data_IF_361642982266
#
_entry.id   IF_361642982266
#
_cell.length_a   1.000
_cell.length_b   1.000
_cell.length_c   1.000
_cell.angle_alpha   90.00
_cell.angle_beta   90.00
_cell.angle_gamma   90.00
#
_symmetry.space_group_name_H-M   'P 1'
#
loop_
_entity.id
_entity.type
_entity.pdbx_description
1 polymer ?
#
# COMPACT_ATOMS: atom_id res chain seq x y z
N UNK A 1 -9.38 -28.06 -21.31
CA UNK A 1 -8.80 -27.13 -20.23
C UNK A 1 -9.76 -26.32 -19.51
N UNK A 2 -9.11 -26.24 -17.67
CA UNK A 2 -10.34 -25.53 -17.20
C UNK A 2 -10.13 -24.05 -17.33
N UNK A 3 -11.39 -23.47 -17.39
CA UNK A 3 -11.26 -22.02 -18.11
C UNK A 3 -11.17 -21.03 -16.89
N UNK A 4 -10.44 -20.24 -17.15
CA UNK A 4 -10.15 -18.86 -16.38
C UNK A 4 -11.62 -18.56 -15.93
N UNK A 5 -11.65 -18.26 -14.71
CA UNK A 5 -12.80 -17.66 -13.95
C UNK A 5 -12.71 -16.15 -13.64
N UNK A 6 -13.20 -15.53 -14.39
CA UNK A 6 -13.21 -13.83 -14.11
C UNK A 6 -13.97 -13.45 -13.00
N UNK A 7 -14.11 -12.60 -12.77
CA UNK A 7 -14.58 -11.83 -11.69
C UNK A 7 -16.07 -11.41 -12.36
N UNK A 8 -17.22 -11.33 -11.69
CA UNK A 8 -18.05 -10.11 -12.38
C UNK A 8 -17.87 -9.20 -12.37
N UNK A 9 -17.22 -8.16 -11.67
CA UNK A 9 -16.66 -6.58 -11.46
C UNK A 9 -15.38 -6.76 -10.65
N UNK A 10 -14.32 -6.09 -11.34
CA UNK A 10 -13.41 -5.56 -10.79
C UNK A 10 -13.11 -4.04 -10.62
N UNK A 11 -12.22 -3.18 -9.43
CA UNK A 11 -12.17 -2.35 -9.09
C UNK A 11 -10.86 -1.88 -9.26
N UNK A 12 -10.55 -1.10 -10.65
CA UNK A 12 -9.23 -0.18 -11.12
C UNK A 12 -8.77 0.15 -9.65
N UNK A 13 -7.39 0.01 -9.60
CA UNK A 13 -6.47 0.04 -8.41
C UNK A 13 -5.88 2.00 -8.61
N UNK A 14 -6.31 2.22 -9.79
CA UNK A 14 -5.71 3.52 -10.30
C UNK A 14 -6.80 4.83 -9.62
N UNK A 15 -8.02 4.35 -10.52
CA UNK A 15 -8.96 5.58 -9.99
C UNK A 15 -10.26 4.86 -9.72
N UNK A 16 -10.62 3.55 -8.51
CA UNK A 16 -11.31 3.11 -8.17
C UNK A 16 -12.85 2.98 -8.93
N UNK A 17 -13.04 3.08 -10.05
CA UNK A 17 -14.18 2.44 -11.16
C UNK A 17 -13.76 1.24 -11.08
N UNK A 18 -15.16 0.52 -10.92
CA UNK A 18 -15.72 -1.10 -10.39
C UNK A 18 -16.14 -0.82 -12.00
N UNK A 19 -15.79 -1.86 -12.94
CA UNK A 19 -16.37 -2.14 -14.34
C UNK A 19 -16.25 -3.83 -14.59
N UNK A 20 -17.32 -4.33 -15.02
CA UNK A 20 -17.08 -5.70 -15.49
C UNK A 20 -15.74 -5.76 -16.84
N UNK A 21 -14.98 -7.58 -16.51
CA UNK A 21 -14.11 -7.83 -17.38
C UNK A 21 -14.26 -7.40 -18.97
N UNK A 22 -15.64 -7.00 -19.43
CA UNK A 22 -15.98 -7.49 -20.64
C UNK A 22 -15.92 -5.24 -21.01
N UNK A 23 -15.55 -4.96 -20.30
CA UNK A 23 -15.25 -3.49 -20.52
C UNK A 23 -13.80 -2.63 -20.44
N UNK A 24 -12.77 -3.65 -20.21
CA UNK A 24 -11.38 -4.06 -20.14
C UNK A 24 -11.07 -3.14 -21.50
N UNK A 25 -10.06 -2.17 -21.54
CA UNK A 25 -9.41 -1.80 -22.99
C UNK A 25 -8.08 -2.52 -22.89
N UNK A 26 -7.62 -3.20 -24.50
CA UNK A 26 -6.67 -3.46 -24.61
C UNK A 26 -5.70 -2.45 -24.79
N UNK A 27 -4.88 -2.41 -24.70
CA UNK A 27 -3.41 -1.01 -25.71
C UNK A 27 -2.76 -1.79 -26.69
N UNK A 28 -3.00 -1.04 -27.49
CA UNK A 28 -2.27 -1.64 -28.97
C UNK A 28 -0.45 -1.67 -28.48
N UNK A 29 -0.30 -2.54 -30.02
CA UNK A 29 1.40 -2.87 -29.48
C UNK A 29 2.29 -2.69 -30.85
N UNK A 30 1.03 -1.73 -32.02
CA UNK A 30 2.16 -1.05 -33.66
C UNK A 30 2.18 0.34 -32.66
N UNK A 31 3.76 0.34 -33.63
CA UNK A 31 4.48 1.27 -33.25
C UNK A 31 3.49 2.86 -33.90
N UNK A 32 2.71 2.70 -34.59
CA UNK A 32 1.65 3.98 -35.37
C UNK A 32 0.63 4.24 -34.87
N UNK A 33 -0.16 3.31 -33.62
CA UNK A 33 -1.16 3.44 -33.32
C UNK A 33 -0.88 3.98 -31.99
N UNK A 34 -1.18 5.32 -32.19
CA UNK A 34 -0.52 6.14 -30.76
C UNK A 34 -1.86 7.03 -30.67
N UNK A 35 -1.84 7.66 -29.99
CA UNK A 35 -3.00 8.96 -29.28
C UNK A 35 -3.80 8.36 -28.36
N UNK A 36 -3.63 8.67 -26.73
CA UNK A 36 -4.72 8.35 -26.21
C UNK A 36 -5.51 9.52 -25.67
N UNK A 37 -6.99 9.40 -25.98
CA UNK A 37 -7.38 10.79 -25.22
C UNK A 37 -7.84 11.17 -23.53
N UNK A 38 -7.16 10.70 -22.68
CA UNK A 38 -6.88 10.69 -21.58
C UNK A 38 -5.23 11.30 -21.16
N UNK A 39 -4.31 10.46 -22.01
CA UNK A 39 -2.83 10.19 -21.59
C UNK A 39 -2.36 10.73 -22.68
N UNK A 40 -2.65 11.29 -23.87
CA UNK A 40 -2.09 11.71 -24.65
C UNK A 40 -1.43 11.27 -25.64
N UNK A 41 -0.82 12.39 -26.70
CA UNK A 41 -0.48 12.17 -28.18
C UNK A 41 0.72 10.87 -27.78
N UNK A 42 1.14 10.77 -27.33
CA UNK A 42 2.75 9.56 -27.06
C UNK A 42 2.29 8.52 -26.49
N UNK A 43 1.30 8.37 -25.89
CA UNK A 43 0.30 6.89 -25.26
C UNK A 43 0.28 6.30 -26.51
N UNK A 44 0.55 4.80 -26.82
CA UNK A 44 -0.41 3.65 -27.37
C UNK A 44 -1.62 3.87 -27.17
N UNK A 45 -3.02 3.82 -28.10
CA UNK A 45 -4.25 3.71 -27.97
C UNK A 45 -4.66 2.75 -27.61
N UNK A 46 -5.37 2.90 -26.53
CA UNK A 46 -6.42 1.90 -26.03
C UNK A 46 -7.57 1.66 -26.82
N UNK A 47 -8.04 0.45 -26.55
CA UNK A 47 -9.38 -0.18 -27.15
C UNK A 47 -10.59 -0.85 -26.91
N UNK A 48 -11.15 -1.35 -27.22
CA UNK A 48 -12.51 -2.37 -26.93
C UNK A 48 -12.01 -3.37 -28.27
N UNK A 49 -11.34 -4.84 -28.30
CA UNK A 49 -11.20 -5.63 -29.41
C UNK A 49 -12.44 -6.13 -29.84
N UNK A 50 -12.66 -6.02 -31.02
CA UNK A 50 -13.59 -6.72 -31.66
C UNK A 50 -13.19 -8.44 -32.14
N UNK A 51 -11.45 -8.30 -32.17
CA UNK A 51 -10.69 -9.46 -32.75
C UNK A 51 -10.04 -10.17 -31.88
N UNK A 52 -9.73 -11.92 -31.90
CA UNK A 52 -9.16 -12.21 -30.92
C UNK A 52 -8.15 -13.37 -31.64
N UNK A 53 -6.76 -13.51 -31.28
CA UNK A 53 -6.45 -15.20 -31.30
C UNK A 53 -6.96 -16.14 -30.91
N UNK A 54 -6.59 -17.18 -31.31
CA UNK A 54 -7.21 -18.64 -30.45
C UNK A 54 -6.88 -18.82 -29.12
N UNK A 55 -6.13 -18.06 -28.71
CA UNK A 55 -5.25 -17.85 -27.46
C UNK A 55 -5.80 -16.55 -26.29
N UNK A 56 -7.12 -15.90 -26.67
CA UNK A 56 -7.72 -15.34 -26.02
C UNK A 56 -7.14 -13.91 -26.12
N UNK A 57 -6.00 -13.41 -27.13
CA UNK A 57 -5.08 -12.32 -26.83
C UNK A 57 -6.22 -11.27 -27.85
N UNK A 58 -6.09 -9.99 -27.37
CA UNK A 58 -7.02 -9.10 -28.21
C UNK A 58 -5.65 -8.69 -29.93
N UNK A 59 -6.46 -8.54 -30.98
CA UNK A 59 -5.41 -8.01 -32.31
C UNK A 59 -6.22 -6.86 -32.13
N UNK A 60 -4.99 -6.04 -32.72
CA UNK A 60 -4.90 -4.35 -32.86
C UNK A 60 -5.53 -3.44 -34.18
N UNK A 61 -5.77 -2.52 -34.62
CA UNK A 61 -6.04 -2.30 -36.08
C UNK A 61 -4.96 -2.38 -37.45
N UNK A 62 -3.81 -3.25 -36.84
CA UNK A 62 -2.74 -3.34 -37.91
C UNK A 62 -2.29 -5.10 -37.75
N UNK A 63 -3.39 -5.75 -36.28
CA UNK A 63 -3.13 -7.21 -36.49
C UNK A 63 -1.87 -7.62 -35.56
N UNK A 64 -1.78 -6.47 -34.85
CA UNK A 64 -0.72 -7.14 -33.90
C UNK A 64 -1.20 -7.86 -32.41
N UNK A 65 -0.67 -8.43 -32.12
CA UNK A 65 -1.31 -9.44 -30.72
C UNK A 65 -0.78 -8.34 -29.68
N UNK A 66 -2.28 -7.73 -29.07
CA UNK A 66 -2.13 -7.28 -27.83
C UNK A 66 -1.79 -7.81 -26.48
N UNK A 67 -1.50 -7.47 -25.43
CA UNK A 67 -1.01 -8.20 -23.61
C UNK A 67 -1.27 -7.38 -22.99
N UNK A 68 -1.27 -6.52 -23.27
CA UNK A 68 -1.67 -4.98 -21.92
C UNK A 68 -2.86 -4.48 -22.13
N UNK A 69 -3.08 -4.45 -21.25
CA UNK A 69 -4.93 -4.00 -20.27
C UNK A 69 -4.75 -2.90 -20.12
N UNK A 70 -5.53 -2.01 -20.13
CA UNK A 70 -6.05 -0.48 -19.55
C UNK A 70 -7.46 -0.36 -18.95
N UNK A 71 -7.40 -0.05 -17.34
CA UNK A 71 -8.62 0.88 -17.07
C UNK A 71 -9.62 1.38 -18.37
N UNK A 72 -11.10 1.47 -18.31
CA UNK A 72 -11.74 1.97 -18.95
C UNK A 72 -12.38 3.03 -18.36
N UNK A 73 -12.63 3.39 -17.20
CA UNK A 73 -12.09 4.97 -16.56
C UNK A 73 -10.42 4.91 -15.98
N UNK A 74 -9.84 6.17 -16.67
CA UNK A 74 -8.45 6.66 -16.40
C UNK A 74 -7.48 5.85 -17.18
N UNK A 75 -7.34 4.92 -18.37
CA UNK A 75 -6.57 4.48 -19.33
C UNK A 75 -5.63 3.73 -18.80
N UNK A 76 -5.33 3.69 -17.42
CA UNK A 76 -3.90 3.83 -16.85
C UNK A 76 -3.90 2.02 -16.93
N UNK A 77 -2.59 1.22 -17.60
CA UNK A 77 -2.48 0.20 -17.31
C UNK A 77 -3.17 -0.67 -16.33
N UNK A 78 -3.49 -1.40 -16.49
CA UNK A 78 -3.72 -3.07 -15.03
C UNK A 78 -3.53 -4.35 -15.18
N UNK A 79 -2.77 -4.67 -14.59
CA UNK A 79 -2.61 -6.02 -14.62
C UNK A 79 -3.85 -6.88 -14.87
N UNK A 80 -3.86 -7.98 -15.80
CA UNK A 80 -5.04 -8.96 -15.70
C UNK A 80 -5.09 -9.80 -14.91
N UNK A 81 -4.04 -10.29 -13.82
CA UNK A 81 -4.46 -10.55 -12.36
C UNK A 81 -6.03 -9.79 -11.33
N UNK A 82 -6.47 -9.16 -12.06
CA UNK A 82 -7.79 -8.14 -11.46
C UNK A 82 -8.52 -8.42 -12.02
N UNK A 83 -8.35 -9.15 -12.97
CA UNK A 83 -10.05 -9.43 -13.75
C UNK A 83 -10.25 -10.82 -13.18
N UNK A 84 -9.52 -11.44 -12.37
CA UNK A 84 -9.33 -13.19 -11.88
C UNK A 84 -9.21 -13.01 -10.18
N UNK A 85 -8.79 -12.17 -9.56
CA UNK A 85 -8.42 -12.38 -8.45
C UNK A 85 -8.68 -10.65 -7.59
N UNK A 86 -9.43 -10.59 -7.11
CA UNK A 86 -10.65 -9.29 -6.06
C UNK A 86 -9.23 -8.61 -5.65
N UNK A 87 -9.07 -7.01 -5.93
CA UNK A 87 -7.87 -6.07 -4.91
C UNK A 87 -8.59 -6.19 -3.84
N UNK A 88 -7.38 -6.03 -2.93
CA UNK A 88 -7.58 -5.82 -1.61
C UNK A 88 -6.68 -4.23 -1.46
N UNK A 89 -7.78 -3.26 -1.13
CA UNK A 89 -6.49 -1.93 -0.97
C UNK A 89 -5.93 -2.03 0.48
N UNK A 90 -4.71 -1.27 0.58
CA UNK A 90 -3.99 -0.94 1.87
C UNK A 90 -3.72 0.51 1.50
N UNK A 91 -4.50 1.38 2.86
CA UNK A 91 -3.92 2.81 2.28
C UNK A 91 -2.68 2.89 3.68
N UNK A 92 -1.40 3.79 3.75
CA UNK A 92 -0.75 3.93 4.46
C UNK A 92 -0.47 5.24 4.66
N UNK A 93 -0.72 5.24 6.00
CA UNK A 93 -1.35 7.24 6.37
C UNK A 93 -0.50 7.75 7.44
N UNK A 94 0.13 8.66 7.38
CA UNK A 94 1.43 9.41 8.62
C UNK A 94 1.74 10.31 8.22
N UNK A 95 2.45 11.25 9.18
CA UNK A 95 3.03 12.08 8.73
C UNK A 95 4.15 12.74 8.00
N UNK A 96 4.75 13.23 7.31
CA UNK A 96 5.97 13.57 6.51
C UNK A 96 6.92 13.02 7.67
N UNK A 97 8.05 12.21 6.88
CA UNK A 97 9.26 11.56 7.71
C UNK A 97 8.34 10.42 8.79
N UNK A 98 7.44 10.43 9.26
CA UNK A 98 7.27 9.07 10.25
C UNK A 98 7.69 7.86 9.47
N UNK A 99 8.61 7.29 8.18
CA UNK A 99 8.66 6.35 8.07
C UNK A 99 8.17 5.51 7.15
N UNK A 100 6.78 5.92 6.09
CA UNK A 100 5.86 5.33 5.36
C UNK A 100 6.90 4.52 4.35
N UNK A 101 7.74 5.11 3.30
CA UNK A 101 8.35 4.36 2.88
C UNK A 101 9.38 3.74 3.10
N UNK A 102 10.08 3.67 4.17
CA UNK A 102 10.76 2.89 4.73
C UNK A 102 10.05 1.51 5.13
N UNK A 103 9.06 1.84 5.88
CA UNK A 103 8.00 1.05 6.84
C UNK A 103 7.59 0.12 5.08
N UNK A 104 6.89 0.54 3.99
CA UNK A 104 6.76 -0.29 2.98
C UNK A 104 7.56 -1.21 2.41
N UNK A 105 8.61 0.02 2.51
CA UNK A 105 9.95 -1.36 1.81
C UNK A 105 10.72 -2.49 2.61
N UNK A 106 10.76 -1.91 3.80
CA UNK A 106 10.69 -3.14 4.97
C UNK A 106 9.90 -4.63 4.69
N UNK A 107 8.79 -3.87 5.11
CA UNK A 107 7.83 -4.93 4.87
C UNK A 107 7.99 -6.17 3.72
N UNK A 108 7.42 -4.70 3.07
CA UNK A 108 7.19 -5.86 1.17
C UNK A 108 8.82 -7.07 0.99
N UNK A 109 9.78 -6.73 1.85
CA UNK A 109 11.07 -7.47 1.63
C UNK A 109 10.77 -8.49 2.51
N UNK A 110 10.38 -8.26 4.08
CA UNK A 110 10.13 -9.11 4.96
C UNK A 110 9.17 -10.58 4.25
N UNK A 111 8.07 -9.65 4.08
CA UNK A 111 6.97 -10.44 3.52
C UNK A 111 7.72 -11.83 2.16
N UNK A 112 7.93 -10.83 1.55
CA UNK A 112 8.97 -11.97 0.17
C UNK A 112 9.38 -13.36 0.90
N UNK A 113 10.19 -12.85 2.40
CA UNK A 113 10.83 -13.71 2.57
C UNK A 113 9.99 -15.09 3.82
N UNK A 114 9.39 -14.00 4.60
CA UNK A 114 8.81 -14.89 5.76
C UNK A 114 7.33 -16.03 5.16
N UNK A 115 6.62 -15.36 4.43
CA UNK A 115 5.19 -15.73 3.64
C UNK A 115 5.61 -17.40 3.15
N UNK A 116 6.74 -17.33 2.59
CA UNK A 116 6.93 -18.84 1.97
C UNK A 116 7.32 -19.65 3.15
N UNK A 117 8.31 -18.89 3.99
CA UNK A 117 9.14 -19.88 4.63
C UNK A 117 8.56 -20.60 5.67
N UNK A 118 7.39 -19.50 6.22
CA UNK A 118 6.92 -20.50 7.44
C UNK A 118 5.36 -20.32 7.32
N UNK A 119 4.75 -19.55 5.99
CA UNK A 119 3.16 -19.80 6.10
C UNK A 119 2.84 -20.53 4.63
N UNK A 120 3.86 -20.96 4.11
CA UNK A 120 3.56 -21.99 2.61
C UNK A 120 2.72 -20.52 1.35
N UNK A 121 3.49 -19.29 1.60
CA UNK A 121 2.57 -18.74 0.66
C UNK A 121 3.77 -17.21 -0.07
N UNK A 122 2.97 -17.51 -1.59
CA UNK A 122 3.91 -16.84 -2.09
C UNK A 122 3.77 -15.65 -2.36
N UNK A 123 4.36 -14.51 -2.10
CA UNK A 123 4.20 -13.09 -2.41
C UNK A 123 4.64 -12.38 -3.40
N UNK A 124 4.43 -11.96 -4.52
CA UNK A 124 4.98 -11.68 -5.95
C UNK A 124 4.93 -10.30 -6.44
N UNK A 125 5.46 -9.57 -7.12
CA UNK A 125 5.33 -8.45 -8.01
C UNK A 125 4.09 -8.72 -8.89
N UNK A 126 2.81 -8.01 -8.73
CA UNK A 126 1.78 -8.53 -10.19
C UNK A 126 2.09 -7.45 -10.91
N UNK A 127 2.71 -6.18 -10.38
CA UNK A 127 3.24 -5.30 -11.61
C UNK A 127 4.51 -4.62 -11.58
N UNK A 128 6.03 -5.31 -11.82
CA UNK A 128 6.91 -5.24 -11.59
C UNK A 128 7.78 -3.87 -12.50
N UNK A 129 6.41 -3.34 -13.16
CA UNK A 129 6.95 -2.10 -13.70
C UNK A 129 6.35 -0.66 -12.57
N UNK A 130 5.43 -1.00 -11.99
CA UNK A 130 4.79 0.17 -11.19
C UNK A 130 5.28 0.27 -9.93
N UNK A 131 5.92 -1.48 -9.35
CA UNK A 131 6.60 -1.49 -8.13
C UNK A 131 8.41 -1.33 -8.31
N UNK A 132 8.64 -0.66 -9.44
CA UNK A 132 9.89 -0.21 -9.86
C UNK A 132 10.69 0.23 -8.23
N UNK A 133 10.24 1.39 -8.41
CA UNK A 133 10.87 2.19 -7.05
C UNK A 133 10.66 1.70 -5.62
N UNK A 134 9.86 1.16 -5.19
CA UNK A 134 9.93 0.14 -4.37
C UNK A 134 11.48 -1.04 -4.68
N UNK A 135 10.92 -1.66 -5.34
CA UNK A 135 12.50 -2.48 -5.88
C UNK A 135 13.69 -1.98 -5.41
N UNK A 136 13.73 -0.57 -6.23
CA UNK A 136 15.13 0.41 -6.20
C UNK A 136 15.09 0.43 -4.74
N UNK A 137 14.43 1.08 -3.24
CA UNK A 137 14.58 1.09 -2.14
C UNK A 137 15.08 -0.51 -1.46
N UNK A 138 14.12 -1.64 -2.22
CA UNK A 138 14.63 -2.80 -1.18
C UNK A 138 16.37 -3.11 -1.66
N UNK A 139 16.61 -2.75 -2.92
CA UNK A 139 17.74 -2.66 -2.98
C UNK A 139 18.99 -2.25 -2.85
N UNK A 140 18.63 -0.48 -2.64
CA UNK A 140 19.05 0.21 -1.51
C UNK A 140 19.12 -0.38 0.34
N UNK A 141 18.31 -0.53 0.52
CA UNK A 141 18.46 -1.03 1.66
C UNK A 141 18.91 -2.50 2.65
N UNK A 142 18.74 -3.39 1.52
CA UNK A 142 18.97 -5.26 1.94
C UNK A 142 19.97 -5.45 1.00
N UNK A 143 20.18 -5.02 0.09
CA UNK A 143 21.30 -5.12 -0.97
C UNK A 143 22.51 -4.43 -1.01
N UNK A 144 22.72 -3.04 -0.32
CA UNK A 144 23.86 -1.91 0.13
C UNK A 144 25.16 -2.34 -0.12
N UNK A 145 26.02 -2.45 -1.20
CA UNK A 145 27.12 -2.53 -1.48
C UNK A 145 28.15 -2.48 0.27
N UNK A 146 28.13 -1.73 0.36
CA UNK A 146 28.74 -1.30 1.98
C UNK A 146 28.04 -1.25 2.86
N UNK A 147 27.05 -2.62 3.37
CA UNK A 147 26.19 -2.91 4.34
C UNK A 147 26.97 -2.89 5.82
N UNK A 148 28.28 -2.75 5.94
CA UNK A 148 29.17 -2.12 6.95
C UNK A 148 29.15 -0.82 7.31
N UNK A 149 28.78 0.08 6.80
CA UNK A 149 28.52 1.75 7.13
C UNK A 149 27.25 2.45 7.12
N UNK A 150 27.77 3.24 8.36
CA UNK A 150 26.24 4.11 8.60
C UNK A 150 25.64 5.04 7.21
N UNK A 151 25.40 4.94 6.81
CA UNK A 151 24.43 5.93 5.74
C UNK A 151 23.49 6.83 5.98
N UNK A 152 23.47 8.07 5.76
CA UNK A 152 22.40 8.42 6.04
C UNK A 152 20.74 8.04 5.82
N UNK A 153 19.62 7.75 5.72
CA UNK A 153 18.81 7.05 5.61
C UNK A 153 18.29 8.06 3.99
N UNK A 154 18.40 9.14 3.69
CA UNK A 154 18.15 10.26 2.52
C UNK A 154 18.88 10.11 1.60
N UNK A 155 20.01 8.63 1.61
CA UNK A 155 20.73 8.46 0.68
C UNK A 155 20.13 7.54 0.41
N UNK A 156 19.32 6.55 0.54
CA UNK A 156 18.74 4.99 0.57
C UNK A 156 17.22 5.00 0.22
N UNK A 157 17.09 6.16 0.26
CA UNK A 157 15.24 6.26 0.32
C UNK A 157 15.11 7.53 -0.07
N UNK A 158 14.15 8.13 -1.62
CA UNK A 158 13.43 9.61 -1.55
C UNK A 158 12.71 9.63 -1.12
N UNK A 159 12.54 11.18 -0.23
CA UNK A 159 11.29 11.41 -0.01
C UNK A 159 10.28 11.23 -0.78
N UNK A 160 9.41 11.21 -0.82
CA UNK A 160 7.90 10.98 -1.69
C UNK A 160 7.00 12.28 -1.50
N UNK A 161 7.60 12.73 -3.09
CA UNK A 161 6.70 14.07 -3.00
C UNK A 161 5.44 13.82 -3.47
N UNK A 162 4.81 15.01 -4.01
CA UNK A 162 3.49 15.55 -3.57
C UNK A 162 3.05 15.43 -5.77
N UNK A 163 3.87 15.23 -6.23
CA UNK A 163 3.48 15.15 -7.81
C UNK A 163 4.79 14.71 -8.02
N UNK A 164 4.94 13.63 -9.45
CA UNK A 164 6.46 13.30 -10.18
C UNK A 164 5.97 11.54 -9.82
N UNK A 165 7.22 10.64 -9.94
CA UNK A 165 6.90 9.39 -10.59
C UNK A 165 6.14 8.26 -9.57
N UNK A 166 5.47 8.65 -8.34
CA UNK A 166 4.70 7.75 -8.18
C UNK A 166 3.12 8.59 -8.06
N UNK A 167 2.98 9.60 -8.97
CA UNK A 167 1.02 9.90 -9.52
C UNK A 167 1.36 9.48 -11.24
N UNK A 168 -0.06 9.48 -11.54
CA UNK A 168 -0.09 9.49 -12.79
C UNK A 168 -1.29 10.16 -13.24
N UNK A 169 -0.99 11.17 -14.45
CA UNK A 169 -1.64 12.00 -14.99
C UNK A 169 -2.65 11.82 -15.55
N UNK A 170 -4.07 12.01 -15.77
CA UNK A 170 -4.78 11.34 -16.67
C UNK A 170 -6.07 13.10 -16.47
N UNK A 171 -5.74 12.96 -18.78
CA UNK A 171 -7.00 14.15 -18.65
C UNK A 171 -8.49 13.59 -18.73
N UNK A 172 -9.43 14.50 -18.65
CA UNK A 172 -10.74 14.41 -18.68
C UNK A 172 -11.21 15.29 -19.18
N UNK A 173 -11.13 15.92 -20.55
CA UNK A 173 -11.45 17.06 -21.33
C UNK A 173 -10.16 17.96 -21.16
N UNK A 174 -10.76 19.10 -20.43
CA UNK A 174 -10.22 20.41 -19.95
C UNK A 174 -9.93 19.84 -18.40
N UNK A 175 -9.96 18.99 -17.52
CA UNK A 175 -9.73 18.73 -16.25
C UNK A 175 -8.56 17.64 -16.69
N UNK A 176 -7.31 18.02 -15.44
CA UNK A 176 -6.09 16.73 -15.59
C UNK A 176 -6.14 16.49 -13.95
N UNK A 177 -6.11 15.14 -13.64
CA UNK A 177 -6.60 14.50 -12.34
C UNK A 177 -5.18 13.79 -11.75
N UNK A 178 -4.82 13.65 -11.35
CA UNK A 178 -3.27 12.88 -10.59
C UNK A 178 -3.79 11.50 -9.75
N UNK A 179 -3.46 10.84 -10.21
CA UNK A 179 -3.76 9.26 -9.47
C UNK A 179 -2.23 8.53 -8.80
N UNK A 180 -2.78 8.33 -7.36
CA UNK A 180 -1.54 8.06 -6.74
C UNK A 180 -0.87 6.73 -7.59
N UNK A 181 -0.17 6.11 -7.62
CA UNK A 181 0.40 4.76 -8.31
C UNK A 181 0.24 3.82 -7.17
N UNK A 182 -0.21 2.69 -7.14
CA UNK A 182 -0.69 1.77 -6.24
C UNK A 182 0.72 0.74 -6.65
N UNK A 183 1.12 -0.10 -5.51
CA UNK A 183 2.08 -1.01 -5.20
C UNK A 183 1.39 -2.55 -5.51
N UNK A 184 1.33 -3.43 -6.46
CA UNK A 184 0.77 -4.20 -6.56
C UNK A 184 1.56 -5.77 -6.11
N UNK A 185 0.95 -6.38 -5.31
CA UNK A 185 1.45 -7.80 -5.06
C UNK A 185 0.52 -8.55 -5.07
N UNK A 186 0.61 -9.88 -5.56
CA UNK A 186 0.22 -11.07 -5.47
C UNK A 186 0.23 -12.00 -4.09
N UNK A 187 -0.99 -12.19 -3.57
CA UNK A 187 -0.43 -13.24 -2.51
C UNK A 187 -1.21 -14.31 -2.66
N UNK A 188 -0.90 -15.57 -3.18
CA UNK A 188 -1.15 -16.96 -3.48
C UNK A 188 -0.73 -18.27 -2.18
N UNK A 189 -1.59 -19.29 -2.12
CA UNK A 189 -1.42 -20.44 -1.30
C UNK A 189 -0.21 -21.18 -2.24
N UNK A 190 1.04 -21.53 -2.05
CA UNK A 190 1.73 -22.43 -2.44
C UNK A 190 1.40 -24.33 -2.35
N UNK A 191 1.93 -24.92 -3.14
CA UNK A 191 1.90 -26.57 -3.53
C UNK A 191 0.72 -27.22 -2.06
N UNK A 192 1.86 -26.90 -0.68
CA UNK A 192 2.05 -27.42 0.12
C UNK A 192 0.72 -26.55 1.10
N UNK A 193 0.30 -25.38 0.90
CA UNK A 193 -0.84 -25.27 1.65
C UNK A 193 -1.94 -25.59 1.64
N UNK A 194 -2.50 -26.16 3.03
CA UNK A 194 -3.96 -26.85 2.47
C UNK A 194 -4.83 -26.14 2.12
N UNK A 195 -4.83 -25.11 1.60
CA UNK A 195 -6.17 -23.87 0.32
C UNK A 195 -5.32 -23.84 -1.10
N UNK A 196 -4.19 -24.94 -1.37
CA UNK A 196 -3.54 -25.10 -2.58
C UNK A 196 -4.34 -25.55 -3.88
N UNK A 197 -5.58 -26.34 -3.58
CA UNK A 197 -6.71 -26.64 -4.18
C UNK A 197 -7.73 -25.68 -4.61
N UNK A 198 -7.70 -24.58 -3.70
CA UNK A 198 -8.73 -23.63 -3.29
C UNK A 198 -8.01 -22.53 -3.90
N UNK A 199 -6.57 -22.58 -4.40
CA UNK A 199 -5.80 -21.17 -4.52
C UNK A 199 -6.60 -20.26 -5.73
N UNK A 200 -7.38 -19.91 -6.27
CA UNK A 200 -7.98 -19.56 -7.10
C UNK A 200 -9.37 -18.54 -6.55
N UNK A 201 -9.42 -18.69 -5.45
CA UNK A 201 -10.86 -18.44 -4.28
C UNK A 201 -9.91 -17.68 -3.31
N UNK A 202 -9.03 -18.14 -2.94
CA UNK A 202 -8.18 -17.49 -1.87
C UNK A 202 -7.10 -16.57 -1.84
N UNK A 203 -6.36 -17.00 -3.16
CA UNK A 203 -5.94 -15.76 -4.07
C UNK A 203 -6.06 -14.06 -3.35
N UNK A 204 -5.32 -13.24 -3.12
CA UNK A 204 -5.62 -11.91 -3.16
C UNK A 204 -4.74 -11.20 -3.71
N UNK A 205 -4.68 -9.79 -4.37
CA UNK A 205 -3.72 -8.54 -5.40
C UNK A 205 -4.08 -7.50 -4.01
N UNK A 206 -3.14 -7.45 -3.26
CA UNK A 206 -3.02 -6.38 -2.20
C UNK A 206 -2.22 -5.08 -3.58
N UNK A 207 -2.93 -4.01 -2.95
CA UNK A 207 -3.25 -3.00 -3.95
C UNK A 207 -2.46 -2.03 -2.21
N UNK A 208 -1.30 -1.70 -2.48
CA UNK A 208 -0.57 -0.94 -1.54
C UNK A 208 -0.28 0.35 -1.58
N UNK A 209 -1.19 1.72 -1.18
CA UNK A 209 -1.14 3.14 -1.15
C UNK A 209 0.27 3.54 -0.15
N UNK A 210 1.51 4.47 -0.75
CA UNK A 210 2.52 5.10 -0.38
C UNK A 210 2.01 6.79 -0.42
N UNK A 211 0.86 7.57 0.55
CA UNK A 211 0.55 8.56 0.27
C UNK A 211 1.65 9.29 0.98
N UNK A 212 2.37 10.91 0.32
CA UNK A 212 3.01 11.84 0.99
C UNK A 212 2.11 12.31 2.17
N UNK A 213 2.76 12.03 3.27
CA UNK A 213 2.62 12.84 4.64
C UNK A 213 1.17 14.12 4.60
N UNK A 214 2.04 14.75 3.24
CA UNK A 214 1.49 16.43 3.19
C UNK A 214 0.30 16.07 2.46
N UNK A 215 -0.05 14.82 1.60
CA UNK A 215 -1.85 14.74 1.46
C UNK A 215 -2.82 14.74 2.22
N UNK A 216 -1.86 14.59 3.73
CA UNK A 216 -3.53 14.90 4.94
C UNK A 216 -3.45 15.94 5.72
N UNK A 217 -2.85 17.20 5.31
CA UNK A 217 -2.47 18.28 5.92
C UNK A 217 -4.46 18.95 5.25
N UNK A 218 -5.21 19.85 5.97
CA UNK A 218 -6.25 20.76 5.47
C UNK A 218 -6.09 20.95 4.59
N UNK A 219 -6.67 21.04 3.65
CA UNK A 219 -7.16 21.84 2.11
C UNK A 219 -6.17 21.51 1.31
N UNK A 220 -5.54 20.13 0.98
CA UNK A 220 -4.86 19.77 0.35
C UNK A 220 -5.43 18.86 -0.97
N UNK A 221 -6.72 18.79 -0.72
CA UNK A 221 -7.06 17.53 -1.52
C UNK A 221 -8.50 18.58 -2.09
N UNK A 222 -8.43 18.15 -3.89
CA UNK A 222 -9.00 19.11 -4.86
C UNK A 222 -9.71 17.89 -5.79
N UNK A 223 -10.97 17.95 -6.09
CA UNK A 223 -11.34 17.56 -7.52
C UNK A 223 -9.94 16.81 -8.61
N UNK A 224 -9.12 17.78 -8.48
CA UNK A 224 -7.87 17.21 -9.74
C UNK A 224 -6.92 16.75 -9.08
N UNK A 225 -6.78 16.13 -7.52
CA UNK A 225 -6.20 15.60 -6.89
C UNK A 225 -6.89 14.92 -5.69
N UNK A 226 -7.76 13.69 -6.17
CA UNK A 226 -8.35 12.64 -4.82
C UNK A 226 -7.64 11.66 -4.57
N UNK A 227 -6.63 11.87 -3.74
CA UNK A 227 -5.17 11.00 -3.71
C UNK A 227 -5.78 10.29 -2.22
N UNK A 228 -6.57 10.72 -1.80
CA UNK A 228 -7.33 9.98 -0.27
C UNK A 228 -8.22 9.38 -0.57
N UNK A 229 -8.79 9.52 -1.87
CA UNK A 229 -10.32 8.51 -2.73
C UNK A 229 -9.52 6.73 -2.14
N UNK A 230 -8.80 6.30 -2.33
CA UNK A 230 -8.59 4.93 -1.59
C UNK A 230 -9.00 4.58 -0.52
N UNK A 231 -8.55 5.56 0.68
CA UNK A 231 -8.65 5.04 1.46
C UNK A 231 -10.36 4.89 2.08
N UNK A 232 -11.27 5.34 1.20
CA UNK A 232 -12.83 4.98 1.10
C UNK A 232 -13.16 3.52 0.72
N UNK A 233 -12.02 3.22 -0.21
CA UNK A 233 -11.95 1.45 -0.67
C UNK A 233 -11.35 0.57 -0.12
N UNK A 234 -10.39 1.62 1.32
CA UNK A 234 -9.75 0.82 1.57
C UNK A 234 -10.26 -0.33 2.64
N UNK A 235 -9.64 -1.67 2.62
CA UNK A 235 -9.97 -2.81 3.30
C UNK A 235 -9.35 -2.70 4.93
N UNK A 236 -8.04 -2.20 4.73
CA UNK A 236 -7.30 -2.03 5.76
C UNK A 236 -6.64 -0.42 5.71
N UNK A 237 -6.92 0.04 7.08
CA UNK A 237 -5.89 1.80 7.14
C UNK A 237 -4.63 0.86 8.02
N UNK A 238 -3.34 1.75 7.31
CA UNK A 238 -1.95 1.06 8.30
C UNK A 238 -1.60 2.58 8.91
N UNK A 239 -1.88 3.51 10.34
CA UNK A 239 -1.42 4.41 10.44
C UNK A 239 0.13 4.14 10.96
N UNK A 240 0.95 5.22 10.75
CA UNK A 240 2.52 5.09 11.62
C UNK A 240 2.34 6.38 12.29
N UNK A 241 2.34 5.65 13.42
CA UNK A 241 3.21 6.79 14.78
C UNK A 241 4.96 7.16 14.81
N UNK A 242 5.31 8.44 14.67
CA UNK A 242 6.45 7.98 14.79
C UNK A 242 7.16 8.81 16.17
N UNK A 243 7.17 8.10 17.24
CA UNK A 243 7.18 8.75 19.01
C UNK A 243 8.45 9.95 18.48
N UNK A 244 9.20 10.04 18.18
CA UNK A 244 10.58 10.74 18.05
C UNK A 244 10.03 12.03 18.06
N UNK A 245 8.62 12.21 16.67
CA UNK A 245 7.99 13.46 16.54
C UNK A 245 6.69 14.13 17.68
N UNK A 246 6.99 13.11 18.39
CA UNK A 246 5.77 13.27 19.58
C UNK A 246 6.66 14.22 20.86
N UNK A 247 6.64 15.47 21.12
CA UNK A 247 7.70 16.21 21.91
C UNK A 247 7.44 15.71 22.98
N UNK A 248 6.61 14.95 23.71
CA UNK A 248 6.52 14.17 25.33
C UNK A 248 7.28 12.97 25.10
N UNK A 249 6.94 12.03 24.00
CA UNK A 249 7.21 10.80 24.19
C UNK A 249 9.21 11.02 23.73
N UNK A 250 9.11 11.52 22.69
CA UNK A 250 10.76 12.60 22.80
C UNK A 250 11.74 13.02 24.27
N UNK A 251 10.77 13.72 24.94
CA UNK A 251 11.13 13.90 26.51
C UNK A 251 11.46 12.57 27.38
N UNK A 252 10.88 11.56 26.95
CA UNK A 252 10.81 10.40 27.90
C UNK A 252 11.86 9.59 27.40
N UNK A 253 12.36 9.58 25.80
CA UNK A 253 13.08 8.66 25.56
C UNK A 253 14.72 9.05 25.92
N UNK A 254 14.48 10.67 25.74
CA UNK A 254 15.90 11.70 25.79
C UNK A 254 16.11 11.30 27.62
N UNK A 255 15.65 10.88 28.33
CA UNK A 255 15.62 10.95 29.21
C UNK A 255 16.69 9.10 29.84
N UNK A 256 15.85 8.27 29.21
CA UNK A 256 16.77 7.08 29.24
C UNK A 256 17.55 6.71 28.12
N UNK A 257 17.91 7.61 27.17
CA UNK A 257 18.88 7.41 25.73
C UNK A 257 19.15 9.16 25.29
N UNK A 258 19.93 9.44 26.09
CA UNK A 258 20.33 11.38 26.52
C UNK A 258 21.06 11.04 24.49
N UNK A 259 21.69 10.28 23.76
CA UNK A 259 21.91 10.48 22.54
C UNK A 259 21.34 10.27 21.57
N UNK A 260 20.04 10.10 21.81
CA UNK A 260 18.78 10.07 20.42
C UNK A 260 18.12 11.63 20.25
N UNK A 261 18.53 12.77 21.07
CA UNK A 261 18.50 13.91 20.99
C UNK A 261 18.77 14.60 19.48
N UNK A 262 19.66 14.27 19.40
CA UNK A 262 20.52 14.41 17.87
C UNK A 262 20.17 14.02 16.48
N UNK A 263 19.16 13.11 16.61
CA UNK A 263 18.27 12.33 15.76
C UNK A 263 16.97 12.30 15.64
N UNK A 264 16.26 13.35 16.39
CA UNK A 264 15.10 13.42 16.13
C UNK A 264 14.91 14.52 15.01
N UNK A 265 13.57 13.91 14.45
CA UNK A 265 12.81 14.62 13.49
C UNK A 265 12.04 15.57 13.86
N UNK A 266 12.39 16.87 12.87
CA UNK A 266 10.97 18.09 13.56
C UNK A 266 9.68 17.65 14.36
N UNK A 267 9.06 18.42 15.39
CA UNK A 267 7.96 17.85 16.23
C UNK A 267 6.62 17.76 15.20
N UNK A 268 5.99 16.72 15.29
CA UNK A 268 4.77 16.89 14.59
C UNK A 268 3.72 16.65 15.01
N UNK A 269 2.21 17.10 15.34
CA UNK A 269 0.82 17.29 15.45
C UNK A 269 0.26 15.43 14.40
N UNK A 270 0.73 14.25 14.96
CA UNK A 270 0.75 13.42 14.28
C UNK A 270 -0.89 13.01 14.52
N UNK A 271 -1.63 13.01 15.66
CA UNK A 271 -3.28 13.14 15.54
C UNK A 271 -4.29 13.54 14.60
N UNK A 272 -3.42 14.44 14.19
CA UNK A 272 -4.62 15.55 13.05
C UNK A 272 -4.34 14.48 11.41
N UNK A 273 -3.73 13.78 11.37
CA UNK A 273 -3.56 12.55 10.07
C UNK A 273 -4.91 11.96 10.49
N UNK A 274 -4.73 11.09 11.49
CA UNK A 274 -6.06 10.24 11.78
C UNK A 274 -7.15 11.00 11.99
N UNK A 275 -7.70 12.29 12.49
CA UNK A 275 -8.91 12.71 11.96
C UNK A 275 -8.72 13.57 10.76
N UNK A 276 -8.37 13.74 10.35
CA UNK A 276 -8.04 14.45 8.16
C UNK A 276 -8.44 13.10 7.37
N UNK A 277 -7.62 12.11 7.80
CA UNK A 277 -7.88 10.31 7.33
C UNK A 277 -9.82 10.19 7.66
N UNK A 278 -10.20 10.30 8.96
CA UNK A 278 -11.54 9.65 9.41
C UNK A 278 -12.41 10.80 8.73
N UNK A 279 -12.16 12.19 8.97
CA UNK A 279 -13.31 13.42 8.24
C UNK A 279 -13.28 12.66 6.39
N UNK A 280 -12.07 12.58 6.17
CA UNK A 280 -12.46 12.08 4.79
C UNK A 280 -13.20 10.97 4.09
N UNK A 281 -12.55 10.08 4.98
CA UNK A 281 -13.49 8.50 4.94
C UNK A 281 -14.78 8.95 4.68
N UNK A 282 -15.36 9.31 6.19
CA UNK A 282 -16.54 9.66 6.57
C UNK A 282 -17.43 10.60 5.27
N UNK A 283 -16.97 11.77 5.10
CA UNK A 283 -17.66 12.42 3.71
C UNK A 283 -17.63 11.27 2.60
N UNK A 284 -16.44 10.55 1.80
CA UNK A 284 -16.85 9.93 0.94
C UNK A 284 -17.66 8.98 1.00
N UNK A 285 -18.28 8.28 1.99
CA UNK A 285 -19.11 7.26 2.40
C UNK A 285 -20.50 7.25 2.87
N UNK A 286 -20.64 9.19 2.85
CA UNK A 286 -21.77 9.51 3.35
C UNK A 286 -21.87 9.30 4.51
N UNK A 287 -21.16 9.12 5.69
CA UNK A 287 -21.02 8.17 7.17
C UNK A 287 -21.44 9.37 8.04
N UNK A 288 -22.31 9.48 9.09
CA UNK A 288 -22.80 10.84 10.01
C UNK A 288 -21.16 11.17 10.90
N UNK A 289 -20.96 12.46 11.13
CA UNK A 289 -20.02 12.97 11.93
C UNK A 289 -19.27 12.15 13.50
N UNK A 290 -20.19 11.55 13.94
CA UNK A 290 -19.73 10.44 14.81
C UNK A 290 -20.04 8.85 14.53
N UNK A 291 -20.33 8.52 13.30
CA UNK A 291 -19.90 7.07 12.71
C UNK A 291 -18.73 6.81 13.01
N UNK A 292 -18.20 5.80 13.59
CA UNK A 292 -16.71 5.23 13.44
C UNK A 292 -17.11 4.11 12.05
N UNK A 293 -15.68 4.57 11.84
CA UNK A 293 -15.29 3.41 10.56
C UNK A 293 -14.91 2.27 10.82
N UNK A 294 -16.23 1.21 10.00
CA UNK A 294 -15.84 -0.19 10.16
C UNK A 294 -15.21 -1.25 9.64
N UNK A 295 -13.50 0.00 8.72
CA UNK A 295 -12.76 -1.25 8.55
C UNK A 295 -11.48 -1.27 9.34
N UNK A 296 -10.32 -1.97 9.60
CA UNK A 296 -9.50 -1.87 10.29
C UNK A 296 -8.71 -0.54 10.53
N UNK A 297 -8.13 -0.70 12.07
CA UNK A 297 -7.36 0.05 11.39
C UNK A 297 -5.78 -0.36 11.94
N UNK A 298 -4.91 -0.30 11.65
CA UNK A 298 -3.57 -0.97 12.42
C UNK A 298 -2.89 0.54 12.48
N UNK A 299 -2.05 0.45 13.73
CA UNK A 299 -1.28 1.62 14.59
C UNK A 299 0.17 0.90 14.81
N UNK A 300 0.72 1.52 13.59
CA UNK A 300 2.48 0.90 13.50
C UNK A 300 2.75 2.42 14.11
N UNK A 301 3.71 1.59 15.09
CA UNK A 301 4.88 2.77 16.23
C UNK A 301 5.95 2.55 15.32
N UNK A 302 6.73 3.18 14.98
CA UNK A 302 8.02 3.29 14.27
C UNK A 302 9.08 3.64 15.08
N UNK A 303 10.23 3.01 14.45
CA UNK A 303 11.61 3.40 15.33
C UNK A 303 11.72 2.49 16.15
N UNK A 304 11.57 1.49 16.42
CA UNK A 304 11.50 0.71 17.74
C UNK A 304 12.89 0.73 18.78
N UNK A 305 14.31 0.66 17.72
CA UNK A 305 15.27 1.13 17.76
C UNK A 305 15.73 1.99 18.71
N UNK A 306 14.88 3.27 18.80
CA UNK A 306 15.19 4.28 19.90
C UNK A 306 14.22 4.44 21.00
N UNK A 307 13.38 3.94 21.16
CA UNK A 307 12.19 3.67 22.23
C UNK A 307 12.22 2.17 22.96
N UNK A 308 12.57 1.13 22.45
CA UNK A 308 11.59 -0.10 22.00
C UNK A 308 11.89 -0.65 23.73
N UNK A 309 12.99 -0.17 24.42
CA UNK A 309 13.41 -0.78 25.82
C UNK A 309 12.15 -0.10 26.96
N UNK A 310 11.13 0.89 26.29
CA UNK A 310 10.67 1.28 27.50
C UNK A 310 9.33 0.77 27.58
N UNK A 311 8.96 -0.18 26.07
CA UNK A 311 7.88 -1.08 26.62
C UNK A 311 8.22 -2.08 27.76
N UNK A 312 9.04 -2.39 28.22
CA UNK A 312 9.47 -3.47 29.82
C UNK A 312 9.15 -4.91 29.05
N UNK A 313 8.77 -4.90 27.66
CA UNK A 313 8.44 -6.38 27.26
C UNK A 313 10.00 -7.22 27.29
N UNK A 314 9.94 -8.68 27.76
CA UNK A 314 11.50 -9.50 27.45
C UNK A 314 11.54 -9.95 26.30
N UNK A 315 10.31 -10.41 25.54
CA UNK A 315 10.40 -11.35 24.47
C UNK A 315 9.68 -10.57 23.16
N UNK A 316 11.11 -10.39 22.27
CA UNK A 316 11.11 -10.24 21.25
C UNK A 316 11.28 -10.85 19.92
N UNK A 317 11.03 -12.16 20.07
CA UNK A 317 10.87 -13.34 19.15
C UNK A 317 9.69 -12.86 18.87
N UNK A 318 9.72 -13.04 16.87
CA UNK A 318 8.42 -13.19 16.11
C UNK A 318 7.22 -14.41 16.72
N UNK A 319 6.20 -13.95 16.73
CA UNK A 319 5.09 -14.35 17.48
C UNK A 319 4.80 -15.41 16.28
N UNK A 320 5.30 -16.50 16.33
CA UNK A 320 5.08 -17.44 15.03
C UNK A 320 5.17 -18.87 16.04
N UNK A 321 3.72 -19.35 16.32
CA UNK A 321 3.81 -20.89 16.69
C UNK A 321 4.56 -21.38 15.78
N UNK A 322 5.06 -22.89 15.65
CA UNK A 322 5.47 -24.00 15.00
C UNK A 322 4.23 -24.87 15.08
N UNK A 323 3.07 -24.55 13.71
CA UNK A 323 2.27 -25.13 13.69
C UNK A 323 2.82 -26.72 13.66
N UNK A 324 1.42 -27.66 13.27
CA UNK A 324 1.42 -29.16 13.14
C UNK A 324 1.52 -29.56 11.76
N UNK A 325 1.38 -28.85 10.95
CA UNK A 325 1.79 -29.22 9.18
C UNK A 325 2.69 -28.54 8.57
N UNK A 326 3.84 -28.02 9.28
CA UNK A 326 5.00 -27.11 8.80
C UNK A 326 4.71 -26.25 8.30
N UNK A 327 3.13 -25.63 8.55
CA UNK A 327 2.61 -24.13 8.71
C UNK A 327 2.68 -23.53 9.99
N UNK A 328 3.57 -22.47 10.18
CA UNK A 328 3.21 -21.68 11.38
C UNK A 328 1.87 -21.17 11.29
N UNK A 329 1.90 -21.17 12.71
CA UNK A 329 0.22 -20.12 13.32
C UNK A 329 0.79 -18.65 13.62
N UNK A 330 0.24 -18.24 14.12
CA UNK A 330 0.29 -16.77 14.35
C UNK A 330 -0.25 -17.03 15.69
N UNK A 331 0.87 -16.14 16.79
CA UNK A 331 0.27 -16.59 18.60
C UNK A 331 -0.46 -15.21 18.59
N UNK A 332 -1.57 -15.16 18.11
CA UNK A 332 -2.36 -13.88 18.24
C UNK A 332 -2.46 -13.47 19.86
N UNK A 333 -2.24 -14.50 20.80
CA UNK A 333 -2.65 -13.77 22.32
C UNK A 333 -1.46 -13.13 22.47
N UNK A 334 -0.17 -13.21 22.24
CA UNK A 334 1.00 -12.78 22.02
C UNK A 334 0.82 -11.47 21.52
N UNK A 335 0.34 -11.06 20.61
CA UNK A 335 0.52 -10.51 19.77
C UNK A 335 -0.74 -9.19 20.35
N UNK A 336 -1.64 -9.56 20.64
CA UNK A 336 -2.59 -8.65 21.57
C UNK A 336 -2.14 -8.01 22.79
N UNK A 337 -1.57 -9.29 23.60
CA UNK A 337 -0.56 -8.33 25.02
C UNK A 337 0.14 -7.52 24.53
N UNK A 338 0.76 -8.00 23.63
CA UNK A 338 2.42 -6.72 23.38
C UNK A 338 1.26 -5.49 22.71
N UNK A 339 0.25 -5.21 21.88
CA UNK A 339 -0.55 -4.14 21.88
C UNK A 339 -1.38 -3.59 22.51
N UNK A 340 -2.09 -4.56 23.96
CA UNK A 340 -2.04 -3.81 24.85
C UNK A 340 -1.09 -2.85 25.73
N UNK A 341 -0.02 -3.72 26.05
CA UNK A 341 1.10 -2.87 26.65
C UNK A 341 1.79 -1.74 26.15
N UNK A 342 1.41 -1.94 24.56
CA UNK A 342 1.68 -0.61 23.60
C UNK A 342 0.83 0.56 23.57
N UNK A 343 -0.19 -0.26 23.72
CA UNK A 343 -1.50 0.96 23.96
C UNK A 343 -1.65 1.43 25.63
N UNK A 344 -0.86 0.68 26.67
CA UNK A 344 -1.02 1.40 27.67
C UNK A 344 0.27 2.56 28.05
N UNK A 345 1.13 2.38 27.24
CA UNK A 345 2.34 2.79 27.18
C UNK A 345 2.46 4.39 26.29
N UNK A 346 1.89 4.50 25.32
CA UNK A 346 1.09 5.16 24.47
C UNK A 346 0.21 6.24 24.99
N UNK A 347 -0.85 5.39 25.46
CA UNK A 347 -1.85 6.40 26.37
C UNK A 347 -1.04 7.27 27.85
N UNK A 348 -0.40 6.84 28.41
CA UNK A 348 0.22 7.23 29.60
C UNK A 348 1.35 8.40 28.98
N UNK A 349 1.99 8.63 27.73
CA UNK A 349 3.09 9.55 27.24
C UNK A 349 2.29 10.51 26.13
N UNK A 350 0.97 9.92 25.31
CA UNK A 350 0.93 11.06 23.86
C UNK A 350 -0.54 10.25 24.11
N UNK A 351 -1.61 10.61 25.01
CA UNK A 351 -3.21 9.94 25.21
C UNK A 351 -3.49 10.77 23.78
N UNK A 352 -3.68 11.49 23.23
CA UNK A 352 -4.20 12.58 22.07
C UNK A 352 -4.13 10.98 21.21
N UNK A 353 -3.19 10.31 20.52
CA UNK A 353 -2.90 9.68 19.57
C UNK A 353 -3.84 8.61 19.72
N UNK A 354 -4.03 8.19 21.10
CA UNK A 354 -4.66 7.17 21.69
C UNK A 354 -6.14 7.27 21.06
N UNK A 355 -6.72 8.10 21.91
CA UNK A 355 -7.99 8.90 21.67
C UNK A 355 -8.42 8.84 20.04
N UNK A 356 -7.35 9.56 19.14
CA UNK A 356 -7.54 9.66 18.01
C UNK A 356 -7.72 8.25 17.36
N UNK A 357 -7.16 7.65 17.46
CA UNK A 357 -7.14 5.81 16.91
C UNK A 357 -8.36 5.06 17.34
N UNK A 358 -8.80 5.50 18.19
CA UNK A 358 -9.75 5.16 18.67
C UNK A 358 -11.49 5.41 18.61
N UNK A 359 -11.56 7.03 18.17
CA UNK A 359 -12.41 7.51 17.69
C UNK A 359 -12.82 7.64 16.17
N UNK A 360 -11.80 6.80 15.51
CA UNK A 360 -11.75 6.58 13.79
C UNK A 360 -12.83 5.57 13.30
#
# INVERSE_FOLDING_TARGET
MPGIQLLNRTTCPHCWKKFPPEDILWISSHSDLRGDPRLGPDHQQRFLPTRFTIEGNALDARNFVCHRLACPGCHLVVPAQLLETEPSFVSILGTPACGKSFFLAAMTWELKRVLPAYFNLSFTSTDPTGNRILEDYQESLFNHPTADRLVPLAALIHKTELQGGQYDTVSYGTQTVSYPRPFLFTLRPLERHPNARAAHKVSRVLALYDNAGEHFQPGQETTASPVTRHMAEATVLVYLFDPMQDPHFRQQVTKTNPKVAALASPPARQETVLYEAANRVRQSLGLPAAARHGRPLLVVVTKADLWGHMLQDGDWREPWNPGKEALAGLDVARIEQRSANLRALLNSICPEVVGAAEDF
#
